data_IF_520979488860
#
_entry.id   IF_520979488860
#
_cell.length_a   1.000
_cell.length_b   1.000
_cell.length_c   1.000
_cell.angle_alpha   90.00
_cell.angle_beta   90.00
_cell.angle_gamma   90.00
#
_symmetry.space_group_name_H-M   'P 1'
#
loop_
_entity.id
_entity.type
_entity.pdbx_description
1 polymer ?
#
# COMPACT_ATOMS: atom_id res chain seq x y z
N UNK A 1 -0.90 29.60 -7.75
CA UNK A 1 -0.17 28.51 -8.71
C UNK A 1 0.87 27.75 -7.28
N UNK A 2 -0.28 26.58 -7.11
CA UNK A 2 1.01 25.25 -6.37
C UNK A 2 1.19 24.28 -7.34
N UNK A 3 2.62 24.10 -7.13
CA UNK A 3 3.08 22.86 -7.59
C UNK A 3 2.77 21.55 -6.63
N UNK A 4 1.37 21.22 -6.41
CA UNK A 4 1.36 19.74 -5.83
C UNK A 4 2.45 19.30 -6.22
N UNK A 5 3.66 18.58 -5.49
CA UNK A 5 4.30 17.30 -5.73
C UNK A 5 3.57 15.80 -5.52
N UNK A 6 3.15 15.24 -7.00
CA UNK A 6 2.42 14.56 -6.86
C UNK A 6 3.29 13.45 -6.53
N UNK A 7 3.51 12.83 -4.88
CA UNK A 7 4.06 11.71 -4.69
C UNK A 7 3.42 10.50 -4.86
N UNK A 8 3.01 10.01 -6.36
CA UNK A 8 2.88 8.52 -6.62
C UNK A 8 3.54 7.76 -6.16
N UNK A 9 3.21 8.09 -4.68
CA UNK A 9 3.78 7.04 -4.24
C UNK A 9 3.60 5.63 -4.46
N UNK A 10 4.25 4.65 -5.20
CA UNK A 10 4.11 3.21 -5.96
C UNK A 10 4.25 2.41 -4.53
N UNK A 11 3.55 1.53 -4.11
CA UNK A 11 4.06 0.73 -3.23
C UNK A 11 5.26 -0.27 -3.17
N UNK A 12 5.94 0.09 -2.45
CA UNK A 12 7.30 -0.64 -2.11
C UNK A 12 7.40 -1.88 -1.60
N UNK A 13 7.92 -2.66 -1.70
CA UNK A 13 7.87 -3.37 -0.68
C UNK A 13 8.55 -3.29 0.59
N UNK A 14 8.96 -2.47 0.92
CA UNK A 14 9.19 -1.69 2.37
C UNK A 14 8.30 -1.19 3.11
N UNK A 15 7.18 -0.52 2.20
CA UNK A 15 6.13 0.04 2.69
C UNK A 15 5.27 -1.29 3.21
N UNK A 16 4.70 -2.08 2.37
CA UNK A 16 4.43 -3.78 2.76
C UNK A 16 4.69 -3.85 4.15
N UNK A 17 6.05 -4.27 4.17
CA UNK A 17 6.55 -5.03 5.50
C UNK A 17 6.49 -4.46 6.85
N UNK A 18 6.58 -2.76 6.58
CA UNK A 18 6.22 -1.95 7.51
C UNK A 18 5.16 -1.95 8.14
N UNK A 19 4.06 -2.08 7.47
CA UNK A 19 2.32 -2.09 7.23
C UNK A 19 2.28 -3.24 7.73
N UNK A 20 2.99 -4.83 7.34
CA UNK A 20 2.73 -5.75 8.14
C UNK A 20 3.44 -5.90 9.18
N UNK A 21 4.48 -5.05 10.14
CA UNK A 21 5.22 -5.33 11.35
C UNK A 21 4.15 -4.36 12.21
N UNK A 22 3.57 -3.74 11.57
CA UNK A 22 2.90 -2.71 12.39
C UNK A 22 0.90 -3.53 12.98
N UNK A 23 0.70 -4.08 11.78
CA UNK A 23 -0.56 -4.57 12.10
C UNK A 23 -0.54 -5.92 11.98
N UNK A 24 0.26 -7.21 11.83
CA UNK A 24 0.45 -8.09 11.58
C UNK A 24 1.77 -8.43 11.87
N UNK A 25 2.51 -8.66 12.60
CA UNK A 25 4.37 -8.91 13.42
C UNK A 25 4.35 -10.12 12.70
N UNK A 26 3.30 -11.27 12.97
CA UNK A 26 3.34 -12.60 12.07
C UNK A 26 3.93 -13.19 11.57
N UNK A 27 3.10 -11.76 10.46
CA UNK A 27 3.48 -12.26 9.27
C UNK A 27 4.25 -11.37 8.19
N UNK A 28 5.36 -10.60 8.95
CA UNK A 28 5.73 -10.09 8.38
C UNK A 28 7.40 -10.39 8.28
N UNK A 29 7.59 -11.30 8.71
CA UNK A 29 9.14 -12.32 8.18
C UNK A 29 9.16 -13.24 7.07
N UNK A 30 8.16 -13.19 6.68
CA UNK A 30 7.11 -14.19 5.63
C UNK A 30 8.03 -13.75 4.36
N UNK A 31 8.31 -14.16 3.31
CA UNK A 31 8.85 -14.10 1.80
C UNK A 31 7.58 -12.63 1.47
N UNK A 32 8.34 -11.71 0.96
CA UNK A 32 7.18 -11.04 0.08
C UNK A 32 7.99 -10.55 -1.15
N UNK A 33 7.01 -10.92 -2.23
CA UNK A 33 6.89 -10.79 -3.68
C UNK A 33 5.93 -10.21 -3.98
N UNK A 34 6.55 -9.18 -5.51
CA UNK A 34 5.02 -8.38 -6.65
C UNK A 34 4.60 -9.63 -7.18
N UNK A 35 3.16 -9.82 -6.82
CA UNK A 35 2.29 -10.60 -7.56
C UNK A 35 2.04 -10.24 -8.80
N UNK A 36 0.57 -9.04 -8.42
CA UNK A 36 0.25 -8.72 -10.28
C UNK A 36 -0.12 -6.81 -9.59
N UNK A 37 0.33 -5.66 -10.48
CA UNK A 37 0.22 -4.17 -10.55
C UNK A 37 -1.09 -4.50 -11.14
N UNK A 38 -2.64 -4.24 -10.72
CA UNK A 38 -3.62 -4.32 -11.33
C UNK A 38 -3.84 -2.74 -11.44
N UNK A 39 -5.19 -2.06 -11.99
CA UNK A 39 -5.22 -0.79 -12.36
C UNK A 39 -5.71 -0.09 -10.94
N UNK A 40 -6.75 -0.07 -9.87
CA UNK A 40 -7.16 0.08 -8.71
C UNK A 40 -5.61 -0.20 -7.38
N UNK A 41 -5.22 -2.02 -7.68
CA UNK A 41 -5.08 -2.11 -6.46
C UNK A 41 -3.48 -3.25 -6.92
N UNK A 42 -2.01 -2.92 -5.76
CA UNK A 42 -1.28 -3.62 -6.28
C UNK A 42 -1.54 -4.86 -5.54
N UNK A 43 -1.19 -5.90 -6.11
CA UNK A 43 -1.59 -7.38 -5.10
C UNK A 43 0.18 -7.35 -5.41
N UNK A 44 0.86 -7.95 -3.71
CA UNK A 44 1.65 -8.31 -3.05
C UNK A 44 1.28 -10.14 -2.61
N UNK A 45 2.80 -11.00 -3.39
CA UNK A 45 2.33 -12.19 -2.43
C UNK A 45 3.43 -12.27 -1.42
N UNK A 46 2.51 -12.86 -0.11
CA UNK A 46 3.18 -12.92 0.91
C UNK A 46 3.19 -14.47 1.60
N UNK A 47 4.27 -15.44 1.15
CA UNK A 47 4.95 -16.75 1.34
C UNK A 47 4.34 -17.26 0.36
N UNK A 48 3.85 -18.56 0.20
CA UNK A 48 3.27 -19.20 -1.08
C UNK A 48 1.68 -18.74 -0.41
N UNK A 49 0.89 -19.11 0.33
CA UNK A 49 -0.23 -18.83 0.47
C UNK A 49 -1.37 -17.81 0.74
N UNK A 50 -0.07 -16.39 0.72
CA UNK A 50 -1.36 -15.38 1.21
C UNK A 50 -0.65 -14.51 0.34
N UNK A 51 -1.80 -13.38 0.15
CA UNK A 51 -1.72 -11.88 -0.82
C UNK A 51 -2.09 -11.10 0.12
N UNK A 52 -1.18 -9.69 -0.05
CA UNK A 52 -1.67 -8.26 0.70
C UNK A 52 -1.99 -7.65 -0.55
N UNK A 53 -3.02 -6.69 -0.36
CA UNK A 53 -3.75 -6.35 -1.67
C UNK A 53 -3.97 -5.04 -1.20
N UNK A 54 -3.20 -4.22 -1.95
CA UNK A 54 -2.46 -2.40 -1.36
C UNK A 54 -3.71 -1.79 -2.28
N UNK A 55 -4.54 -0.81 -2.04
CA UNK A 55 -4.89 0.17 -2.81
C UNK A 55 -3.48 1.31 -3.37
N UNK A 56 -3.92 1.05 -5.00
CA UNK A 56 -3.25 2.33 -5.55
C UNK A 56 -3.73 3.72 -4.98
N UNK A 57 -2.75 4.56 -4.36
CA UNK A 57 -3.45 6.14 -4.01
C UNK A 57 -4.11 6.09 -5.37
N UNK A 58 -5.01 6.05 -5.80
CA UNK A 58 -5.58 6.90 -6.67
C UNK A 58 -6.10 7.97 -5.97
N UNK A 59 -5.57 9.08 -6.50
CA UNK A 59 -5.66 10.69 -6.12
C UNK A 59 -7.51 11.07 -5.27
N UNK A 60 -7.23 10.51 -4.31
CA UNK A 60 -8.54 10.74 -3.52
C UNK A 60 -8.63 12.75 -3.13
N UNK A 61 -9.03 13.25 -3.81
CA UNK A 61 -8.94 14.82 -2.58
C UNK A 61 -10.48 14.73 -2.50
N UNK A 62 -10.06 14.45 -0.67
CA UNK A 62 -11.13 14.70 0.26
C UNK A 62 -11.11 13.29 1.52
N UNK A 63 -10.55 13.61 2.47
CA UNK A 63 -11.39 14.22 4.01
C UNK A 63 -10.87 15.86 4.22
N UNK A 64 -11.59 16.98 3.58
CA UNK A 64 -11.82 17.81 4.34
C UNK A 64 -12.51 17.39 5.85
N UNK A 65 -11.85 17.49 6.95
CA UNK A 65 -12.57 17.78 8.16
C UNK A 65 -14.30 17.90 8.58
N UNK A 66 -15.29 16.90 8.53
CA UNK A 66 -16.08 17.70 8.63
C UNK A 66 -16.53 18.70 10.20
N UNK A 67 -16.38 19.80 10.20
CA UNK A 67 -16.47 20.78 10.97
C UNK A 67 -17.75 20.75 11.98
N UNK A 68 -17.70 19.95 12.81
CA UNK A 68 -19.09 20.29 13.79
C UNK A 68 -18.47 21.81 14.41
#
# INVERSE_FOLDING_TARGET
MLRMAHTETESTAELVRDLLRDQHPDLADRPLEVGARGWDNQLWRLGDDLAVRLPRPTFSPRAAPSAV
#
